data_IF_993937844518
#
_entry.id   IF_993937844518
#
_cell.length_a   1.000
_cell.length_b   1.000
_cell.length_c   1.000
_cell.angle_alpha   90.00
_cell.angle_beta   90.00
_cell.angle_gamma   90.00
#
_symmetry.space_group_name_H-M   'P 1'
#
loop_
_entity.id
_entity.type
_entity.pdbx_description
1 polymer ?
#
# COMPACT_ATOMS: atom_id res chain seq x y z
N UNK A 1 21.12 2.90 10.23
CA UNK A 1 20.30 3.20 9.07
C UNK A 1 20.18 4.84 9.79
N UNK A 2 20.36 5.93 9.29
CA UNK A 2 19.68 7.03 9.07
C UNK A 2 18.37 6.99 8.49
N UNK A 3 17.15 6.73 9.76
CA UNK A 3 15.76 6.95 9.13
C UNK A 3 15.46 8.68 8.22
N UNK A 4 15.38 8.48 7.43
CA UNK A 4 15.02 9.60 6.66
C UNK A 4 12.94 9.53 6.71
N UNK A 5 12.79 11.17 7.18
CA UNK A 5 11.26 11.51 6.88
C UNK A 5 10.40 11.15 5.56
N UNK A 6 9.63 10.21 5.14
CA UNK A 6 8.66 10.04 4.33
C UNK A 6 8.48 11.68 3.09
N UNK A 7 8.63 12.56 3.88
CA UNK A 7 7.86 13.68 3.37
C UNK A 7 9.52 14.60 2.64
N UNK A 8 11.00 14.28 2.71
CA UNK A 8 12.41 14.14 1.65
C UNK A 8 12.62 13.66 0.92
N UNK A 9 11.64 12.34 0.62
CA UNK A 9 11.83 11.41 -0.45
C UNK A 9 11.15 11.89 -1.63
N UNK A 10 11.82 12.00 -2.53
CA UNK A 10 11.02 12.19 -3.91
C UNK A 10 10.16 11.13 -4.30
N UNK A 11 8.92 11.32 -5.24
CA UNK A 11 7.64 10.65 -5.19
C UNK A 11 8.48 9.28 -6.34
N UNK A 12 8.87 9.01 -7.45
CA UNK A 12 10.03 7.74 -7.97
C UNK A 12 10.71 7.12 -6.63
N UNK A 13 11.35 7.77 -5.40
CA UNK A 13 11.44 7.03 -4.31
C UNK A 13 10.89 6.35 -4.16
N UNK A 14 9.80 7.03 -3.49
CA UNK A 14 8.12 6.54 -3.02
C UNK A 14 7.64 5.41 -3.35
N UNK A 15 7.70 5.85 -4.90
CA UNK A 15 7.24 4.52 -5.64
C UNK A 15 7.70 3.31 -5.76
N UNK A 16 9.16 3.43 -5.43
CA UNK A 16 9.95 2.13 -5.80
C UNK A 16 10.02 1.54 -4.27
N UNK A 17 10.27 2.31 -3.12
CA UNK A 17 10.15 1.59 -2.09
C UNK A 17 8.72 0.99 -1.69
N UNK A 18 7.56 1.74 -2.52
CA UNK A 18 6.35 0.58 -1.75
C UNK A 18 6.38 -0.58 -2.66
N UNK A 19 7.08 -0.36 -4.04
CA UNK A 19 6.54 -1.62 -4.73
C UNK A 19 7.31 -2.68 -4.38
N UNK A 20 8.74 -2.69 -3.50
CA UNK A 20 9.75 -3.00 -3.18
C UNK A 20 9.03 -3.79 -1.33
N UNK A 21 8.16 -3.20 -1.02
CA UNK A 21 7.30 -3.20 0.49
C UNK A 21 6.91 -4.89 0.09
N UNK A 22 6.88 -5.82 1.06
CA UNK A 22 6.64 -7.26 1.56
C UNK A 22 4.73 -7.03 1.88
N UNK A 23 4.38 -5.82 2.74
CA UNK A 23 2.83 -6.18 2.10
C UNK A 23 2.25 -5.31 1.26
N UNK A 24 2.98 -4.06 1.10
CA UNK A 24 2.31 -2.53 0.34
C UNK A 24 2.51 -3.18 -1.40
N UNK A 25 3.82 -3.76 -1.88
CA UNK A 25 3.60 -4.54 -2.95
C UNK A 25 2.64 -5.62 -3.30
N UNK A 26 2.58 -6.40 -2.69
CA UNK A 26 1.61 -7.21 -2.91
C UNK A 26 0.02 -6.53 -2.86
N UNK A 27 -0.34 -5.75 -2.28
CA UNK A 27 -1.22 -5.13 -2.10
C UNK A 27 -1.88 -4.02 -3.24
N UNK A 28 -0.44 -3.19 -3.80
CA UNK A 28 -0.42 -2.43 -5.14
C UNK A 28 -0.77 -3.27 -6.44
N UNK A 29 -0.54 -4.82 -6.27
CA UNK A 29 -0.69 -5.53 -7.33
C UNK A 29 -2.17 -5.99 -7.29
N UNK A 30 -2.62 -6.81 -5.94
CA UNK A 30 -4.59 -7.11 -5.56
C UNK A 30 -5.27 -5.46 -5.94
N UNK A 31 -4.96 -4.40 -5.73
CA UNK A 31 -5.65 -3.68 -5.87
C UNK A 31 -5.65 -3.02 -7.57
N UNK A 32 -4.48 -3.44 -8.02
CA UNK A 32 -4.63 -2.75 -9.77
C UNK A 32 -5.85 -4.20 -11.01
N UNK A 33 -5.24 -5.33 -9.54
CA UNK A 33 -5.77 -6.71 -10.65
C UNK A 33 -7.40 -6.62 -10.15
N UNK A 34 -8.29 -5.78 -9.03
CA UNK A 34 -9.42 -6.47 -8.68
C UNK A 34 -9.16 -7.54 -7.99
N UNK A 35 -8.26 -8.33 -7.80
CA UNK A 35 -8.17 -9.67 -6.88
C UNK A 35 -7.08 -9.46 -6.14
N UNK A 36 -7.71 -10.22 -4.69
CA UNK A 36 -6.74 -10.73 -3.74
C UNK A 36 -6.95 -11.85 -3.61
N UNK A 37 -5.61 -12.40 -3.25
CA UNK A 37 -5.27 -13.99 -3.42
C UNK A 37 -5.94 -14.35 -1.88
N UNK A 38 -6.72 -15.91 -1.58
CA UNK A 38 -6.57 -16.13 -0.09
C UNK A 38 -5.30 -16.44 0.43
N UNK A 39 -4.39 -16.94 -0.07
CA UNK A 39 -2.74 -16.80 0.73
C UNK A 39 -2.31 -15.08 1.41
N UNK A 40 -3.16 -14.34 1.06
CA UNK A 40 -2.74 -13.46 1.75
C UNK A 40 -2.60 -13.26 3.67
N UNK A 41 -3.79 -14.50 3.96
CA UNK A 41 -3.21 -14.67 5.43
C UNK A 41 -2.43 -14.93 5.84
N UNK A 42 -1.17 -15.62 5.61
CA UNK A 42 0.10 -14.98 6.14
C UNK A 42 0.82 -14.40 6.42
N UNK A 43 0.74 -12.61 5.77
CA UNK A 43 1.48 -12.11 6.12
C UNK A 43 0.43 -10.70 6.79
N UNK A 44 -0.10 -10.51 8.20
CA UNK A 44 -0.48 -9.97 9.15
C UNK A 44 -0.62 -8.34 8.44
N UNK A 45 0.40 -7.60 8.04
CA UNK A 45 0.27 -6.26 7.36
C UNK A 45 -0.80 -6.35 5.91
N UNK A 46 -0.33 -7.14 4.97
CA UNK A 46 -1.35 -7.64 4.02
C UNK A 46 -2.66 -8.14 4.60
N UNK A 47 -3.35 -8.97 5.37
CA UNK A 47 -4.36 -9.15 5.63
C UNK A 47 -5.11 -8.01 5.76
N UNK A 48 -4.27 -7.07 6.58
CA UNK A 48 -4.94 -5.43 7.40
C UNK A 48 -5.45 -5.01 6.19
N UNK A 49 -4.64 -4.81 4.75
CA UNK A 49 -4.29 -3.99 3.87
C UNK A 49 -5.53 -4.40 3.25
N UNK A 50 -5.68 -6.05 3.15
CA UNK A 50 -7.19 -6.89 2.43
C UNK A 50 -8.23 -6.03 3.42
N UNK A 51 -8.62 -6.07 4.70
CA UNK A 51 -9.36 -5.94 5.38
C UNK A 51 -10.30 -4.31 5.09
N UNK A 52 -9.03 -4.15 4.26
CA UNK A 52 -9.39 -2.13 4.26
C UNK A 52 -9.51 -1.94 2.83
N UNK A 53 -9.49 -2.92 1.66
CA UNK A 53 -9.13 -2.85 0.45
C UNK A 53 -10.27 -1.89 -0.47
N UNK A 54 -11.77 -1.41 0.14
CA UNK A 54 -12.81 -0.50 -0.20
C UNK A 54 -11.66 1.07 -0.13
N UNK A 55 -11.45 1.24 1.15
CA UNK A 55 -10.45 2.51 1.23
C UNK A 55 -9.33 2.70 0.16
N UNK A 56 -8.34 1.57 -0.36
CA UNK A 56 -7.34 1.73 -0.44
C UNK A 56 -7.87 1.55 -2.39
N UNK A 57 -6.62 3.19 -2.53
CA UNK A 57 -6.39 3.48 -4.49
C UNK A 57 -5.28 3.87 -4.73
N UNK A 58 -5.14 3.62 -6.14
CA UNK A 58 -3.88 3.42 -6.70
C UNK A 58 -4.18 4.91 -7.48
N UNK A 59 -3.14 6.05 -6.82
CA UNK A 59 -3.23 7.42 -7.74
C UNK A 59 -1.77 7.74 -7.56
N UNK A 60 -1.48 8.35 -8.64
CA UNK A 60 0.12 8.96 -8.78
C UNK A 60 1.32 7.67 -8.91
N UNK A 61 0.39 6.86 -9.20
CA UNK A 61 1.97 4.80 -9.13
C UNK A 61 2.03 4.85 -7.43
N UNK A 62 1.16 5.43 -6.39
CA UNK A 62 1.51 5.49 -5.15
C UNK A 62 -0.24 4.25 -4.69
N UNK A 63 0.47 2.92 -3.47
CA UNK A 63 -0.88 3.22 -2.93
C UNK A 63 -1.25 4.25 -2.01
N UNK A 64 -2.74 4.98 -1.75
CA UNK A 64 -2.87 5.97 -1.00
C UNK A 64 -4.26 4.89 0.29
N UNK A 65 -4.39 5.74 0.93
CA UNK A 65 -5.84 5.02 1.83
C UNK A 65 -6.45 6.12 2.33
N UNK A 66 -7.91 5.96 1.56
CA UNK A 66 -8.71 6.78 1.59
C UNK A 66 -9.22 7.10 3.58
N UNK A 67 -8.70 8.37 4.14
CA UNK A 67 -9.15 8.91 5.26
C UNK A 67 -10.83 9.21 5.05
N UNK A 68 -11.91 8.85 5.16
CA UNK A 68 -12.85 9.62 5.57
C UNK A 68 -12.80 9.91 7.12
N UNK A 69 -12.57 11.41 7.27
CA UNK A 69 -12.76 11.90 8.51
C UNK A 69 -14.26 11.78 8.77
N UNK A 70 -15.30 11.38 9.89
CA UNK A 70 -15.88 11.77 10.11
C UNK A 70 -16.48 13.28 10.28
N UNK A 71 -17.28 13.57 9.41
CA UNK A 71 -17.92 15.24 9.53
C UNK A 71 -18.19 15.51 11.22
#
# INVERSE_FOLDING_TARGET
MELKSLEHMSKPELVYAQKGDAAIGPAIQAVQKQKWSEDTDDNPELSQLKREKDKLIMKDGLLHRLSKRPA
#
